data_IF_081932391289
#
_entry.id   IF_081932391289
#
_cell.length_a   1.000
_cell.length_b   1.000
_cell.length_c   1.000
_cell.angle_alpha   90.00
_cell.angle_beta   90.00
_cell.angle_gamma   90.00
#
_symmetry.space_group_name_H-M   'P 1'
#
loop_
_entity.id
_entity.type
_entity.pdbx_description
1 polymer ?
#
# COMPACT_ATOMS: atom_id res chain seq x y z
N UNK A 1 -17.22 -16.28 1.92
CA UNK A 1 -17.38 -14.77 1.83
C UNK A 1 -18.42 -14.10 2.46
N UNK A 2 -17.76 -12.85 3.10
CA UNK A 2 -18.98 -11.53 3.41
C UNK A 2 -19.12 -10.96 2.22
N UNK A 3 -20.79 -10.36 2.10
CA UNK A 3 -21.26 -9.58 0.66
C UNK A 3 -21.03 -8.10 1.36
N UNK A 4 -20.04 -7.61 0.46
CA UNK A 4 -20.52 -5.75 0.59
C UNK A 4 -20.96 -5.08 -1.06
N UNK A 5 -21.84 -4.59 -0.73
CA UNK A 5 -22.57 -3.77 -1.55
C UNK A 5 -22.02 -2.53 -2.09
N UNK A 6 -21.77 -2.26 -3.25
CA UNK A 6 -20.62 -0.68 -3.48
C UNK A 6 -21.18 0.38 -4.75
N UNK A 7 -21.52 1.32 -4.33
CA UNK A 7 -22.24 1.82 -5.60
C UNK A 7 -20.86 2.25 -6.74
N UNK A 8 -20.73 2.34 -7.51
CA UNK A 8 -20.75 2.91 -9.11
C UNK A 8 -21.20 3.69 -9.82
N UNK A 9 -20.47 4.51 -10.07
CA UNK A 9 -20.59 5.42 -11.29
C UNK A 9 -21.56 4.56 -12.57
N UNK A 10 -22.27 4.99 -13.09
CA UNK A 10 -23.52 4.23 -14.16
C UNK A 10 -22.22 4.54 -15.30
N UNK A 11 -21.41 4.97 -15.90
CA UNK A 11 -20.47 5.12 -16.79
C UNK A 11 -19.78 4.21 -16.91
N UNK A 12 -18.66 4.16 -15.16
CA UNK A 12 -17.92 2.73 -15.42
C UNK A 12 -17.97 1.68 -15.47
N UNK A 13 -19.66 1.75 -14.57
CA UNK A 13 -19.88 0.17 -14.77
C UNK A 13 -20.41 -0.44 -15.73
N UNK A 14 -21.35 0.63 -17.06
CA UNK A 14 -21.33 0.19 -18.57
C UNK A 14 -20.05 -0.70 -19.07
N UNK A 15 -19.08 0.40 -19.08
CA UNK A 15 -17.49 0.08 -19.12
C UNK A 15 -16.97 -1.15 -18.88
N UNK A 16 -17.39 -1.62 -17.44
CA UNK A 16 -16.91 -2.74 -16.92
C UNK A 16 -17.44 -4.10 -17.59
N UNK A 17 -18.46 -3.92 -17.70
CA UNK A 17 -19.26 -4.54 -18.11
C UNK A 17 -19.13 -4.90 -19.67
N UNK A 18 -18.62 -4.00 -20.57
CA UNK A 18 -18.58 -4.49 -22.23
C UNK A 18 -17.12 -5.11 -21.79
N UNK A 19 -16.07 -4.62 -21.16
CA UNK A 19 -14.69 -5.30 -21.22
C UNK A 19 -15.08 -6.99 -20.51
N UNK A 20 -15.82 -7.13 -19.43
CA UNK A 20 -15.92 -8.48 -19.07
C UNK A 20 -16.52 -9.33 -19.87
N UNK A 21 -17.69 -8.89 -20.75
CA UNK A 21 -17.97 -9.28 -22.00
C UNK A 21 -17.09 -9.80 -23.26
N UNK A 22 -16.57 -8.74 -23.44
CA UNK A 22 -14.99 -8.82 -24.44
C UNK A 22 -13.95 -10.18 -23.77
N UNK A 23 -13.63 -9.90 -22.61
CA UNK A 23 -13.09 -10.88 -22.19
C UNK A 23 -13.35 -12.20 -21.56
N UNK A 24 -14.64 -12.80 -22.11
CA UNK A 24 -15.46 -14.04 -21.19
C UNK A 24 -15.12 -14.03 -19.99
N UNK A 25 -14.85 -12.85 -19.20
CA UNK A 25 -14.90 -12.74 -17.24
C UNK A 25 -15.57 -12.56 -16.98
N UNK A 26 -16.20 -12.63 -15.73
CA UNK A 26 -17.18 -12.31 -14.96
C UNK A 26 -16.71 -10.99 -14.21
N UNK A 27 -17.33 -10.15 -14.33
CA UNK A 27 -17.11 -9.07 -13.11
C UNK A 27 -16.84 -8.92 -11.96
N UNK A 28 -17.39 -9.92 -11.15
CA UNK A 28 -16.96 -10.34 -9.99
C UNK A 28 -15.43 -10.82 -10.07
N UNK A 29 -14.94 -11.73 -10.76
CA UNK A 29 -13.92 -12.56 -10.62
C UNK A 29 -12.66 -11.15 -11.08
N UNK A 30 -13.10 -10.03 -12.24
CA UNK A 30 -12.17 -9.12 -12.33
C UNK A 30 -11.36 -7.70 -11.25
N UNK A 31 -12.91 -7.37 -10.66
CA UNK A 31 -12.89 -6.87 -8.91
C UNK A 31 -12.52 -7.24 -8.25
N UNK A 32 -12.21 -8.78 -8.22
CA UNK A 32 -11.35 -9.48 -6.77
C UNK A 32 -10.58 -9.34 -7.11
N UNK A 33 -9.82 -9.65 -8.40
CA UNK A 33 -8.50 -9.12 -9.22
C UNK A 33 -7.70 -8.21 -8.45
N UNK A 34 -8.65 -7.17 -8.98
CA UNK A 34 -8.22 -5.44 -8.56
C UNK A 34 -8.13 -4.99 -7.25
N UNK A 35 -8.80 -5.55 -6.24
CA UNK A 35 -8.89 -5.58 -4.50
C UNK A 35 -7.42 -5.93 -4.42
N UNK A 36 -6.82 -7.51 -4.88
CA UNK A 36 -6.06 -8.20 -4.37
C UNK A 36 -4.95 -7.43 -4.91
N UNK A 37 -4.42 -6.85 -6.27
CA UNK A 37 -3.66 -6.20 -6.85
C UNK A 37 -3.51 -4.61 -5.89
N UNK A 38 -4.74 -4.05 -5.60
CA UNK A 38 -4.87 -2.51 -4.86
C UNK A 38 -4.23 -3.25 -3.59
N UNK A 39 -4.71 -4.06 -2.55
CA UNK A 39 -3.73 -4.67 -1.45
C UNK A 39 -2.73 -4.85 -1.19
N UNK A 40 -2.24 -5.26 -1.92
CA UNK A 40 -0.81 -5.91 -2.45
C UNK A 40 -0.28 -4.78 -2.54
N UNK A 41 -0.12 -3.97 -3.85
CA UNK A 41 0.82 -2.72 -4.15
C UNK A 41 0.91 -1.97 -2.27
N UNK A 42 -0.22 -1.83 -1.78
CA UNK A 42 -0.55 -0.74 -0.25
C UNK A 42 -0.20 -1.43 0.81
N UNK A 43 0.44 -2.98 1.17
CA UNK A 43 0.80 -4.11 2.32
C UNK A 43 2.02 -3.24 2.35
N UNK A 44 3.23 -3.32 1.68
CA UNK A 44 3.78 -2.96 2.35
C UNK A 44 3.61 -1.54 3.02
N UNK A 45 3.21 -0.64 2.68
CA UNK A 45 2.96 0.73 3.08
C UNK A 45 1.78 0.63 4.78
N UNK A 46 1.23 -0.16 4.16
CA UNK A 46 0.13 -0.63 5.93
C UNK A 46 1.43 -1.15 6.91
N UNK A 47 2.26 -2.16 6.24
CA UNK A 47 3.20 -2.89 7.38
C UNK A 47 4.21 -1.87 8.05
N UNK A 48 4.41 -1.19 7.08
CA UNK A 48 5.44 0.34 7.71
C UNK A 48 4.12 1.19 8.53
N UNK A 49 3.44 1.69 8.43
CA UNK A 49 2.42 2.26 9.25
C UNK A 49 1.97 1.35 10.27
N UNK A 50 2.13 0.30 10.23
CA UNK A 50 1.94 -0.70 11.43
C UNK A 50 2.64 -0.70 12.64
N UNK A 51 4.19 0.49 11.87
CA UNK A 51 5.04 -0.05 13.15
C UNK A 51 4.74 1.20 14.01
N UNK A 52 4.14 0.90 15.04
CA UNK A 52 4.30 2.10 16.01
C UNK A 52 5.28 2.72 16.35
N UNK A 53 5.30 4.38 16.36
CA UNK A 53 6.38 5.43 16.26
C UNK A 53 7.12 5.51 15.28
N UNK A 54 7.11 4.58 14.26
CA UNK A 54 7.52 4.65 13.07
C UNK A 54 8.09 6.17 12.55
N UNK A 55 6.47 6.72 12.18
CA UNK A 55 6.02 8.03 11.30
C UNK A 55 6.76 9.06 12.02
N UNK A 56 6.93 8.83 13.34
CA UNK A 56 7.36 10.27 14.28
C UNK A 56 9.15 10.04 14.22
N UNK A 57 9.48 8.60 14.26
CA UNK A 57 11.00 8.58 14.23
C UNK A 57 11.54 8.75 12.73
N UNK A 58 10.71 8.32 11.99
CA UNK A 58 11.40 8.63 10.48
C UNK A 58 11.22 10.63 9.93
N UNK A 59 10.21 11.14 10.82
CA UNK A 59 10.23 12.79 10.79
C UNK A 59 11.20 13.14 11.65
N UNK A 60 11.80 12.51 12.75
CA UNK A 60 12.79 13.34 13.84
C UNK A 60 14.25 12.62 13.07
N UNK A 61 14.64 11.35 12.30
CA UNK A 61 15.60 11.34 11.69
C UNK A 61 16.10 12.17 10.48
N UNK A 62 14.89 12.47 9.52
CA UNK A 62 14.78 13.42 8.60
C UNK A 62 14.86 15.21 8.82
N UNK A 63 14.63 15.49 9.97
CA UNK A 63 15.01 17.04 10.29
C UNK A 63 16.70 16.76 11.18
N UNK A 64 17.00 15.66 11.72
CA UNK A 64 18.23 15.72 12.28
C UNK A 64 19.81 15.75 10.78
N UNK A 65 18.99 14.92 9.81
CA UNK A 65 19.70 14.62 8.80
C UNK A 65 20.09 16.29 8.07
N UNK A 66 18.60 17.01 7.90
CA UNK A 66 18.79 18.36 7.84
C UNK A 66 19.84 19.25 8.47
N UNK A 67 19.99 18.94 9.73
CA UNK A 67 20.40 19.56 10.34
C UNK A 67 22.24 19.30 10.39
N UNK A 68 22.52 18.44 9.22
CA UNK A 68 23.88 17.98 9.45
C UNK A 68 24.12 17.15 10.55
N UNK A 69 23.35 16.29 11.50
CA UNK A 69 23.46 15.45 12.55
C UNK A 69 23.33 13.97 11.43
N UNK A 70 24.77 13.38 11.53
CA UNK A 70 24.73 11.56 11.33
C UNK A 70 25.77 10.67 12.15
N UNK A 71 25.65 9.87 11.67
CA UNK A 71 25.94 8.60 12.73
C UNK A 71 27.11 7.80 11.57
N UNK A 72 28.50 7.71 12.26
CA UNK A 72 29.50 6.98 11.43
C UNK A 72 28.90 5.42 10.87
N UNK A 73 29.08 4.77 10.22
CA UNK A 73 28.53 3.83 9.60
C UNK A 73 28.82 2.27 10.57
N UNK A 74 30.05 2.62 11.22
CA UNK A 74 30.53 1.40 12.39
C UNK A 74 30.24 1.75 12.98
N UNK A 75 29.29 2.68 13.51
CA UNK A 75 28.10 2.63 14.77
C UNK A 75 27.28 2.41 14.53
N UNK A 76 26.40 2.69 13.60
CA UNK A 76 25.20 2.34 13.04
C UNK A 76 25.33 0.33 13.03
N UNK A 77 26.07 0.01 12.33
CA UNK A 77 26.38 -1.62 12.38
C UNK A 77 26.23 -2.22 13.84
N UNK A 78 26.45 -1.99 14.80
CA UNK A 78 26.60 -2.50 16.15
C UNK A 78 25.50 -2.20 16.63
N UNK A 79 24.84 -1.14 16.45
CA UNK A 79 23.38 -1.26 16.94
C UNK A 79 22.69 -2.73 16.25
N UNK A 80 22.62 -2.14 15.25
CA UNK A 80 21.38 -3.44 14.41
C UNK A 80 22.06 -5.09 14.20
N UNK A 81 23.10 -5.37 14.99
CA UNK A 81 23.30 -6.60 15.39
C UNK A 81 23.38 -6.82 16.75
N UNK A 82 22.55 -5.69 17.55
CA UNK A 82 22.64 -6.06 18.89
C UNK A 82 21.15 -6.36 19.34
#
# INVERSE_FOLDING_TARGET
MATSTIRIPEDKKNILKAISSLENKKMKDIIVQLIDEYVERHKETLELLSIPGLYESLIKSSKEFKEGKGVAIEDAKKELES
#
